data_IF_833955648333
#
_entry.id   IF_833955648333
#
_cell.length_a   1.000
_cell.length_b   1.000
_cell.length_c   1.000
_cell.angle_alpha   90.00
_cell.angle_beta   90.00
_cell.angle_gamma   90.00
#
_symmetry.space_group_name_H-M   'P 1'
#
loop_
_entity.id
_entity.type
_entity.pdbx_description
1 polymer ?
#
# COMPACT_ATOMS: atom_id res chain seq x y z
N UNK A 1 -18.83 5.51 -6.12
CA UNK A 1 -17.38 5.34 -6.42
C UNK A 1 -17.15 6.93 -5.14
N UNK A 2 -17.74 7.78 -5.02
CA UNK A 2 -17.43 9.46 -5.15
C UNK A 2 -16.60 9.08 -3.32
N UNK A 3 -17.56 8.56 -2.40
CA UNK A 3 -17.20 7.73 -1.19
C UNK A 3 -15.96 7.43 -1.35
N UNK A 4 -16.02 6.20 -1.38
CA UNK A 4 -14.53 5.59 -2.16
C UNK A 4 -13.54 6.42 -2.15
N UNK A 5 -13.92 7.37 -3.47
CA UNK A 5 -12.12 8.40 -3.12
C UNK A 5 -11.99 9.58 -2.24
N UNK A 6 -12.97 9.87 -1.55
CA UNK A 6 -12.85 11.04 0.09
C UNK A 6 -12.09 9.88 0.78
N UNK A 7 -12.38 8.55 0.70
CA UNK A 7 -11.50 7.90 1.98
C UNK A 7 -10.61 7.51 1.41
N UNK A 8 -10.35 6.73 0.38
CA UNK A 8 -8.47 6.24 0.60
C UNK A 8 -8.30 6.67 -0.82
N UNK A 9 -8.43 8.18 -1.12
CA UNK A 9 -7.48 9.34 -1.92
C UNK A 9 -7.40 10.27 -1.37
N UNK A 10 -8.55 11.23 -1.00
CA UNK A 10 -8.30 12.84 -0.48
C UNK A 10 -7.96 12.43 0.55
N UNK A 11 -8.29 11.54 1.82
CA UNK A 11 -7.59 11.20 3.46
C UNK A 11 -6.54 11.32 2.96
N UNK A 12 -5.38 10.53 1.96
CA UNK A 12 -4.05 10.54 1.89
C UNK A 12 -3.60 11.77 1.43
N UNK A 13 -4.16 12.18 0.71
CA UNK A 13 -3.59 13.97 0.09
C UNK A 13 -3.59 14.90 0.93
N UNK A 14 -4.85 14.50 1.93
CA UNK A 14 -5.09 15.81 2.98
C UNK A 14 -3.97 15.88 4.38
N UNK A 15 -3.97 14.64 4.41
CA UNK A 15 -3.08 14.00 5.28
C UNK A 15 -1.41 14.43 5.26
N UNK A 16 -1.04 13.72 3.93
CA UNK A 16 0.46 14.69 3.44
C UNK A 16 0.96 16.30 3.47
N UNK A 17 -0.46 16.37 2.86
CA UNK A 17 -0.69 17.94 2.11
C UNK A 17 -0.33 18.87 4.01
N UNK A 18 -1.46 18.44 4.97
CA UNK A 18 -1.29 19.22 6.53
C UNK A 18 0.27 19.05 6.68
N UNK A 19 0.67 17.67 6.82
CA UNK A 19 2.00 17.30 7.56
C UNK A 19 3.20 17.66 6.92
N UNK A 20 3.14 18.10 5.58
CA UNK A 20 4.59 18.52 4.92
C UNK A 20 4.92 19.95 5.74
N UNK A 21 4.12 21.09 6.11
CA UNK A 21 5.16 22.31 6.82
C UNK A 21 5.47 21.52 8.11
N UNK A 22 5.07 20.96 8.78
CA UNK A 22 5.47 20.53 10.03
C UNK A 22 6.30 19.80 10.26
N UNK A 23 6.67 18.54 9.40
CA UNK A 23 8.10 17.85 9.23
C UNK A 23 9.04 18.69 8.20
N UNK A 24 8.55 20.00 7.63
CA UNK A 24 10.16 20.16 7.22
C UNK A 24 10.11 21.14 7.92
N UNK A 25 9.82 21.72 8.82
CA UNK A 25 9.81 22.94 9.95
C UNK A 25 10.47 21.80 11.21
N UNK A 26 10.31 20.74 11.21
CA UNK A 26 11.05 19.65 12.70
C UNK A 26 12.31 19.59 12.15
N UNK A 27 12.83 19.40 10.61
CA UNK A 27 13.80 18.91 10.44
C UNK A 27 13.53 17.51 9.25
N UNK A 28 12.68 17.26 8.83
CA UNK A 28 12.40 16.26 7.92
C UNK A 28 11.42 15.30 8.40
N UNK A 29 12.24 14.32 7.26
CA UNK A 29 10.88 12.74 8.04
C UNK A 29 10.64 11.41 6.86
N UNK A 30 9.90 10.53 7.16
CA UNK A 30 9.29 9.77 6.17
C UNK A 30 8.00 9.94 6.29
N UNK A 31 7.47 10.05 5.27
CA UNK A 31 5.69 9.40 4.77
C UNK A 31 5.43 8.05 4.31
N UNK A 32 4.89 7.70 4.96
CA UNK A 32 4.86 5.97 4.52
C UNK A 32 2.93 5.62 3.95
N UNK A 33 2.54 6.19 2.62
CA UNK A 33 1.30 5.74 2.12
C UNK A 33 0.96 4.41 2.01
N UNK A 34 -0.12 4.01 2.33
CA UNK A 34 -0.39 2.74 2.25
C UNK A 34 -1.34 2.24 0.99
N UNK A 35 -0.74 2.01 -0.35
CA UNK A 35 -1.69 1.06 -1.39
C UNK A 35 -1.86 -0.21 -0.91
N UNK A 36 -1.70 -0.80 -2.33
CA UNK A 36 -1.97 -2.16 -2.47
C UNK A 36 -1.61 -2.48 -3.50
N UNK A 37 -1.71 -4.15 -3.81
CA UNK A 37 -0.90 -4.63 -5.08
C UNK A 37 -2.39 -4.30 -6.00
N UNK A 38 -3.50 -4.07 -6.11
CA UNK A 38 -4.58 -3.87 -6.81
C UNK A 38 -4.54 -2.37 -6.94
N UNK A 39 -3.94 -1.60 -6.85
CA UNK A 39 -2.85 -0.48 -7.21
C UNK A 39 -1.72 -0.50 -8.30
N UNK A 40 -1.63 -1.53 -8.74
CA UNK A 40 -0.43 -2.01 -9.03
C UNK A 40 -1.45 -3.23 -10.45
N UNK A 41 -1.96 -3.99 -10.15
CA UNK A 41 -2.57 -5.24 -10.97
C UNK A 41 -3.91 -4.12 -11.21
N UNK A 42 -4.59 -4.94 -12.31
CA UNK A 42 -6.29 -4.88 -12.42
C UNK A 42 -6.76 -6.05 -11.49
N UNK A 43 -8.08 -5.81 -11.29
CA UNK A 43 -8.38 -6.35 -10.81
C UNK A 43 -9.99 -6.07 -10.94
N UNK A 44 -10.90 -7.13 -11.93
CA UNK A 44 -12.24 -6.67 -12.31
C UNK A 44 -13.45 -6.26 -10.84
N UNK A 45 -12.64 -6.72 -9.98
CA UNK A 45 -13.70 -7.03 -8.50
C UNK A 45 -14.23 -6.07 -7.88
N UNK A 46 -12.85 -4.78 -7.90
CA UNK A 46 -12.61 -4.12 -7.24
C UNK A 46 -11.59 -2.85 -7.74
N UNK A 47 -12.98 -2.56 -8.87
CA UNK A 47 -12.61 -1.15 -10.25
C UNK A 47 -12.34 0.05 -8.98
N UNK A 48 -13.44 0.58 -7.99
CA UNK A 48 -13.34 1.93 -7.15
C UNK A 48 -11.91 1.60 -6.44
N UNK A 49 -11.79 0.68 -5.68
CA UNK A 49 -10.52 0.29 -5.00
C UNK A 49 -8.95 0.57 -5.18
N UNK A 50 -9.03 -0.32 -6.79
CA UNK A 50 -7.97 -0.35 -7.50
C UNK A 50 -7.83 0.73 -7.95
N UNK A 51 -8.51 1.88 -8.39
CA UNK A 51 -8.20 2.91 -9.06
C UNK A 51 -7.49 4.11 -7.69
N UNK A 52 -7.96 4.36 -6.53
CA UNK A 52 -7.69 5.12 -5.66
C UNK A 52 -6.25 4.42 -5.39
N UNK A 53 -6.00 2.83 -4.93
CA UNK A 53 -5.13 2.67 -4.73
C UNK A 53 -3.74 3.04 -5.61
N UNK A 54 -4.36 3.19 -6.83
CA UNK A 54 -3.24 3.23 -8.10
C UNK A 54 -3.04 5.03 -7.71
N UNK A 55 -4.01 5.65 -7.69
CA UNK A 55 -4.31 6.92 -7.61
C UNK A 55 -2.84 7.25 -6.21
N UNK A 56 -3.36 6.59 -5.03
CA UNK A 56 -1.92 6.94 -3.93
C UNK A 56 -0.42 6.52 -4.02
N UNK A 57 -0.01 5.42 -5.25
CA UNK A 57 0.74 5.27 -5.73
C UNK A 57 1.36 6.47 -6.36
N UNK A 58 0.75 6.98 -7.59
CA UNK A 58 1.20 7.99 -8.31
C UNK A 58 1.40 9.11 -7.28
N UNK A 59 0.27 9.64 -6.31
CA UNK A 59 0.81 10.80 -5.41
C UNK A 59 1.45 10.75 -4.73
N UNK A 60 2.13 9.63 -3.98
CA UNK A 60 3.33 9.11 -3.68
C UNK A 60 4.73 9.57 -4.33
N UNK A 61 5.15 9.39 -5.68
CA UNK A 61 5.91 9.79 -6.32
C UNK A 61 5.68 11.49 -6.55
N UNK A 62 4.88 12.17 -6.88
CA UNK A 62 4.48 13.66 -7.18
C UNK A 62 5.12 13.89 -5.60
N UNK A 63 4.97 13.26 -4.47
CA UNK A 63 4.95 13.96 -3.57
C UNK A 63 6.49 14.03 -2.63
N UNK A 64 7.27 12.78 -3.33
CA UNK A 64 8.34 12.53 -2.88
C UNK A 64 9.68 13.55 -3.67
N UNK A 65 9.43 13.47 -5.02
CA UNK A 65 9.56 14.39 -5.97
C UNK A 65 9.74 16.25 -5.37
N UNK A 66 8.35 16.05 -4.99
CA UNK A 66 8.17 17.72 -4.29
C UNK A 66 9.22 18.09 -3.23
N UNK A 67 9.53 17.41 -2.52
CA UNK A 67 9.85 17.39 -1.17
C UNK A 67 11.59 17.34 -1.86
N UNK A 68 11.86 16.35 -2.61
CA UNK A 68 13.38 16.58 -3.14
C UNK A 68 14.09 17.88 -3.86
N UNK A 69 13.03 18.45 -4.55
CA UNK A 69 12.98 19.34 -5.28
C UNK A 69 13.51 20.86 -4.12
N UNK A 70 12.40 20.47 -3.28
CA UNK A 70 12.44 21.73 -1.96
C UNK A 70 13.46 21.52 -0.86
N UNK A 71 14.08 20.44 -1.19
CA UNK A 71 15.28 19.87 -0.06
C UNK A 71 14.13 20.21 1.51
N UNK A 72 13.36 19.31 1.14
CA UNK A 72 12.84 19.54 2.92
C UNK A 72 13.32 18.28 3.69
N UNK A 73 14.49 17.70 3.04
CA UNK A 73 14.76 16.45 3.80
C UNK A 73 13.44 15.20 4.56
N UNK A 74 12.57 14.95 3.46
CA UNK A 74 11.26 14.00 4.06
C UNK A 74 11.59 12.82 2.89
N UNK A 75 11.02 12.00 3.47
CA UNK A 75 11.35 10.93 2.29
C UNK A 75 9.57 10.43 2.05
N UNK A 76 8.92 10.07 1.10
CA UNK A 76 7.57 9.99 0.85
C UNK A 76 8.16 8.39 -0.13
N UNK A 77 7.64 7.79 0.57
CA UNK A 77 7.35 5.81 -0.34
C UNK A 77 5.29 5.18 -0.10
N UNK A 78 5.74 4.24 -0.88
CA UNK A 78 4.12 3.58 -1.20
C UNK A 78 4.50 1.89 -0.46
N UNK A 79 3.82 1.15 0.26
CA UNK A 79 3.81 0.03 0.78
C UNK A 79 2.54 -1.03 0.12
N UNK A 80 2.74 -1.63 -0.57
CA UNK A 80 2.12 -2.74 -1.55
C UNK A 80 1.55 -3.90 -1.22
N UNK A 81 0.57 -3.98 -0.23
CA UNK A 81 0.16 -4.96 0.54
C UNK A 81 -0.52 -6.33 -0.09
N UNK A 82 -0.49 -7.40 -0.08
CA UNK A 82 -1.74 -8.11 -0.80
C UNK A 82 -2.32 -8.56 -0.09
N UNK A 83 -3.09 -9.33 0.29
CA UNK A 83 -4.22 -9.89 1.77
C UNK A 83 -3.80 -9.70 2.81
N UNK A 84 -3.91 -9.49 3.60
CA UNK A 84 -3.75 -9.09 4.80
C UNK A 84 -5.01 -9.84 6.08
N UNK A 85 -4.73 -10.18 6.93
CA UNK A 85 -5.57 -10.93 8.14
C UNK A 85 -6.25 -9.70 8.79
N UNK A 86 -7.05 -9.54 8.63
CA UNK A 86 -8.02 -7.95 9.09
C UNK A 86 -9.14 -8.07 9.15
N UNK A 87 -10.08 -7.42 9.63
CA UNK A 87 -11.46 -7.24 10.17
C UNK A 87 -11.87 -6.54 8.74
N UNK A 88 -10.59 -6.39 7.96
CA UNK A 88 -11.55 -5.73 6.31
C UNK A 88 -11.37 -7.31 5.60
N UNK A 89 -10.26 -7.96 5.70
CA UNK A 89 -10.19 -9.00 4.84
C UNK A 89 -11.89 -10.01 5.14
N UNK A 90 -11.72 -10.28 6.33
CA UNK A 90 -13.12 -11.08 7.33
C UNK A 90 -14.21 -10.65 7.02
N UNK A 91 -14.91 -9.32 6.69
CA UNK A 91 -15.70 -9.15 6.03
C UNK A 91 -16.14 -9.46 4.14
N UNK A 92 -14.85 -9.90 3.80
CA UNK A 92 -14.82 -10.21 2.20
C UNK A 92 -15.38 -11.42 2.70
N UNK A 93 -14.69 -12.19 3.09
CA UNK A 93 -14.71 -13.84 3.35
C UNK A 93 -15.91 -14.02 3.72
N UNK A 94 -16.81 -13.45 5.10
CA UNK A 94 -17.65 -13.86 5.50
C UNK A 94 -19.26 -13.86 4.00
N UNK A 95 -18.87 -12.72 3.42
CA UNK A 95 -19.85 -12.47 2.51
C UNK A 95 -19.82 -13.91 1.41
N UNK A 96 -18.86 -14.25 1.42
CA UNK A 96 -18.87 -15.59 0.55
C UNK A 96 -19.32 -17.13 0.93
N UNK A 97 -19.36 -16.82 2.27
CA UNK A 97 -20.00 -18.10 3.47
C UNK A 97 -19.04 -19.07 3.77
N UNK A 98 -18.05 -19.06 3.48
CA UNK A 98 -17.26 -20.72 4.46
C UNK A 98 -15.87 -19.56 4.48
N UNK A 99 -15.48 -18.86 5.53
CA UNK A 99 -14.39 -18.25 5.92
C UNK A 99 -12.93 -19.45 5.52
N UNK A 100 -13.35 -20.53 5.60
CA UNK A 100 -12.09 -21.60 5.79
C UNK A 100 -11.62 -21.29 4.19
N UNK A 101 -12.39 -21.89 3.61
CA UNK A 101 -12.33 -22.03 2.45
C UNK A 101 -12.14 -20.77 1.22
N UNK A 102 -12.83 -19.61 1.67
CA UNK A 102 -12.62 -18.51 1.17
C UNK A 102 -11.12 -17.81 1.27
N UNK A 103 -10.40 -18.02 3.01
CA UNK A 103 -8.75 -17.90 2.93
C UNK A 103 -7.91 -18.61 2.40
N UNK A 104 -8.25 -19.89 2.24
CA UNK A 104 -7.76 -20.54 1.35
C UNK A 104 -7.22 -20.44 -0.69
N UNK A 105 -8.27 -20.45 -1.00
CA UNK A 105 -8.89 -19.28 -2.18
C UNK A 105 -7.93 -18.13 -2.20
N UNK A 106 -7.87 -17.03 -1.72
CA UNK A 106 -6.99 -16.35 -1.35
C UNK A 106 -5.70 -16.51 -1.24
N UNK A 107 -5.20 -17.73 -0.66
CA UNK A 107 -3.91 -18.14 -0.42
C UNK A 107 -3.19 -18.90 -1.96
N UNK A 108 -3.90 -19.39 -2.22
CA UNK A 108 -3.66 -20.15 -3.28
C UNK A 108 -3.21 -19.46 -4.61
N UNK A 109 -3.94 -17.96 -4.74
CA UNK A 109 -3.71 -16.60 -5.68
C UNK A 109 -2.26 -16.51 -5.27
N UNK A 110 -1.52 -16.45 -3.82
CA UNK A 110 0.25 -16.07 -3.35
C UNK A 110 0.89 -17.02 -3.83
N UNK A 111 1.54 -16.48 -4.81
CA UNK A 111 3.07 -17.37 -4.99
C UNK A 111 3.50 -17.94 -4.11
N UNK A 112 3.58 -17.90 -2.64
CA UNK A 112 4.32 -18.36 -1.43
C UNK A 112 3.33 -19.28 -0.76
N UNK A 113 1.90 -19.05 -1.23
CA UNK A 113 1.05 -19.66 -0.34
C UNK A 113 0.26 -19.17 0.78
N UNK A 114 0.42 -18.17 1.22
CA UNK A 114 0.05 -18.07 2.37
C UNK A 114 -0.48 -16.19 2.60
N UNK A 115 -1.77 -15.99 3.06
CA UNK A 115 -2.22 -14.68 3.51
C UNK A 115 -1.14 -13.78 4.30
N UNK A 116 -1.17 -12.69 4.51
CA UNK A 116 -0.30 -11.85 5.33
C UNK A 116 -0.96 -11.39 6.95
N UNK A 117 -0.20 -12.02 7.71
CA UNK A 117 -0.47 -11.37 8.90
C UNK A 117 -0.11 -9.85 8.73
N UNK A 118 -0.67 -8.74 9.78
CA UNK A 118 -0.03 -7.65 9.86
C UNK A 118 1.59 -7.45 9.90
N UNK A 119 1.69 -7.44 11.17
CA UNK A 119 3.34 -7.87 11.31
C UNK A 119 4.26 -7.72 9.51
N UNK A 120 3.68 -8.51 9.20
CA UNK A 120 4.38 -8.67 7.79
C UNK A 120 4.66 -7.00 6.76
N UNK A 121 3.37 -6.64 7.01
CA UNK A 121 3.41 -5.37 6.73
C UNK A 121 4.19 -4.38 7.28
N UNK A 122 4.20 -4.75 9.03
CA UNK A 122 4.38 -3.58 9.89
C UNK A 122 6.32 -3.99 9.80
N UNK A 123 6.91 -4.54 9.22
CA UNK A 123 8.66 -4.66 9.09
C UNK A 123 8.74 -3.92 8.00
N UNK A 124 8.09 -4.11 6.73
CA UNK A 124 8.46 -2.92 6.08
C UNK A 124 7.84 -1.50 6.24
N UNK A 125 7.13 -1.48 7.13
CA UNK A 125 6.87 0.28 7.09
C UNK A 125 8.20 0.76 8.63
N UNK A 126 8.49 -0.19 9.46
CA UNK A 126 9.71 -0.11 10.03
C UNK A 126 10.66 0.74 9.30
N UNK A 127 11.15 -0.49 8.72
CA UNK A 127 12.22 0.10 7.81
C UNK A 127 11.93 1.30 6.72
N UNK A 128 10.97 1.26 6.30
CA UNK A 128 10.77 2.64 5.80
C UNK A 128 10.61 4.06 6.33
N UNK A 129 10.55 3.91 7.79
CA UNK A 129 10.64 4.36 8.77
C UNK A 129 11.84 5.22 8.96
N UNK A 130 13.01 4.31 9.13
CA UNK A 130 14.27 4.05 9.90
C UNK A 130 15.03 4.80 9.22
N UNK A 131 16.40 5.11 9.17
CA UNK A 131 17.07 5.49 8.36
C UNK A 131 18.03 5.09 7.61
N UNK A 132 17.79 3.65 7.71
CA UNK A 132 18.09 2.31 7.03
C UNK A 132 18.02 2.77 5.32
N UNK A 133 16.68 3.24 5.53
CA UNK A 133 16.29 3.50 4.20
C UNK A 133 16.18 4.80 3.65
N UNK A 134 17.59 5.97 4.25
CA UNK A 134 17.48 6.73 3.96
C UNK A 134 17.88 7.00 2.64
N UNK A 135 18.12 6.59 1.66
CA UNK A 135 17.76 6.73 0.05
C UNK A 135 16.74 6.15 -0.75
N UNK A 136 15.78 5.67 0.28
CA UNK A 136 14.61 5.35 -0.59
C UNK A 136 13.24 6.71 -0.81
N UNK A 137 12.95 7.23 -1.76
CA UNK A 137 12.15 8.00 -1.77
C UNK A 137 11.10 7.65 -3.28
N UNK A 138 9.71 8.19 -3.58
CA UNK A 138 8.91 7.55 -4.18
C UNK A 138 9.29 6.12 -4.79
N UNK A 139 9.65 5.20 -4.60
CA UNK A 139 9.50 3.71 -4.34
C UNK A 139 8.19 3.35 -3.96
N UNK A 140 8.35 2.41 -4.39
CA UNK A 140 6.92 1.46 -4.04
C UNK A 140 7.64 0.02 -3.42
N UNK A 141 7.54 -0.23 -1.81
CA UNK A 141 7.60 -0.99 -1.43
C UNK A 141 6.42 -2.58 -1.25
N UNK A 142 6.90 -3.66 -2.21
CA UNK A 142 6.09 -4.70 -1.80
C UNK A 142 6.02 -5.74 -1.35
N UNK A 143 4.52 -5.56 -1.13
CA UNK A 143 5.11 -6.87 0.19
C UNK A 143 3.35 -7.76 -0.47
N UNK A 144 3.89 -9.11 -1.01
CA UNK A 144 2.59 -9.73 -1.71
C UNK A 144 3.12 -11.06 -2.00
N UNK A 145 3.83 -11.82 -1.39
CA UNK A 145 4.21 -13.26 -1.87
C UNK A 145 4.74 -13.70 -3.04
N UNK A 146 4.95 -12.72 -4.17
CA UNK A 146 5.35 -13.10 -5.25
C UNK A 146 4.50 -12.60 -6.03
N UNK A 147 2.59 -12.31 -5.76
CA UNK A 147 1.94 -11.96 -6.28
C UNK A 147 1.54 -11.22 -7.56
N UNK A 148 2.32 -10.25 -7.77
CA UNK A 148 2.91 -9.10 -8.46
C UNK A 148 3.68 -9.44 -9.42
N UNK A 149 4.50 -10.17 -9.38
CA UNK A 149 6.07 -10.47 -9.53
C UNK A 149 6.15 -10.99 -11.15
N UNK A 150 4.88 -11.93 -11.53
CA UNK A 150 4.73 -12.36 -12.88
C UNK A 150 3.60 -13.65 -13.27
N UNK A 151 3.53 -14.15 -13.68
CA UNK A 151 3.08 -15.26 -14.52
C UNK A 151 3.27 -16.86 -13.70
N UNK A 152 2.93 -17.56 -12.66
CA UNK A 152 3.13 -18.63 -12.21
C UNK A 152 2.49 -19.44 -13.11
N UNK A 153 3.08 -20.43 -14.07
CA UNK A 153 1.95 -21.59 -15.03
C UNK A 153 1.82 -22.24 -13.65
N UNK A 154 0.44 -23.63 -14.04
CA UNK A 154 0.08 -24.78 -13.36
C UNK A 154 1.56 -25.27 -13.47
N UNK A 155 1.86 -26.38 -12.40
CA UNK A 155 3.00 -27.43 -12.47
C UNK A 155 2.86 -28.88 -13.01
#
# INVERSE_FOLDING_TARGET
WKKLQEIDVDSVFWGCKLALPYMRDSGGGSIINISSTVGILGNPLTLGYGTAKAAVRSMTKSIALHCARHKYNIRCNSVHPTFIKTPLLDRFTEAVGDEEEAYKTLAELIPLGEILEPRDATYGIIYLASDESRLMTGSEFVIDGGLTCGYMPPV
#
